data_IF_718719072412
#
_entry.id   IF_718719072412
#
_cell.length_a   1.000
_cell.length_b   1.000
_cell.length_c   1.000
_cell.angle_alpha   90.00
_cell.angle_beta   90.00
_cell.angle_gamma   90.00
#
_symmetry.space_group_name_H-M   'P 1'
#
loop_
_entity.id
_entity.type
_entity.pdbx_description
1 polymer ?
#
# COMPACT_ATOMS: atom_id res chain seq x y z
N UNK A 1 -14.77 0.13 13.11
CA UNK A 1 -15.35 0.64 11.69
C UNK A 1 -14.18 1.88 11.01
N UNK A 2 -14.64 2.82 12.01
CA UNK A 2 -13.93 4.16 11.56
C UNK A 2 -12.22 4.46 11.12
N UNK A 3 -11.87 3.42 12.29
CA UNK A 3 -10.55 3.16 12.14
C UNK A 3 -9.53 2.60 10.77
N UNK A 4 -10.61 1.34 10.54
CA UNK A 4 -10.28 0.96 9.01
C UNK A 4 -10.56 1.61 8.07
N UNK A 5 -11.75 2.42 8.12
CA UNK A 5 -11.70 3.33 6.56
C UNK A 5 -10.88 4.85 6.85
N UNK A 6 -10.68 5.09 7.60
CA UNK A 6 -9.27 6.05 7.88
C UNK A 6 -7.65 5.48 7.36
N UNK A 7 -7.49 4.05 7.62
CA UNK A 7 -6.29 3.45 7.33
C UNK A 7 -6.74 3.18 5.51
N UNK A 8 -7.60 2.62 5.11
CA UNK A 8 -7.78 2.54 3.62
C UNK A 8 -7.57 4.14 2.80
N UNK A 9 -8.01 4.89 3.59
CA UNK A 9 -8.35 6.35 3.08
C UNK A 9 -6.35 6.59 2.56
N UNK A 10 -6.03 6.39 4.13
CA UNK A 10 -4.29 6.54 4.45
C UNK A 10 -3.86 5.97 3.38
N UNK A 11 -3.91 4.50 2.61
CA UNK A 11 -3.11 3.70 2.03
C UNK A 11 -3.46 4.47 0.53
N UNK A 12 -4.52 4.99 0.13
CA UNK A 12 -5.26 4.93 -0.87
C UNK A 12 -4.23 6.59 -1.21
N UNK A 13 -4.12 7.84 -0.97
CA UNK A 13 -3.63 8.42 -0.31
C UNK A 13 -2.12 8.29 -0.86
N UNK A 14 -1.29 7.27 -0.14
CA UNK A 14 0.03 6.80 0.10
C UNK A 14 0.75 6.56 -1.34
N UNK A 15 -0.47 5.24 -1.83
CA UNK A 15 -0.34 4.81 -3.37
C UNK A 15 -0.30 5.99 -4.23
N UNK A 16 -1.46 6.68 -4.27
CA UNK A 16 -1.43 8.07 -5.39
C UNK A 16 -0.01 8.86 -5.09
N UNK A 17 0.32 9.47 -3.80
CA UNK A 17 1.55 10.14 -3.64
C UNK A 17 2.59 9.81 -4.30
N UNK A 18 3.04 8.01 -3.95
CA UNK A 18 3.97 6.94 -4.80
C UNK A 18 4.07 6.99 -5.94
N UNK A 19 2.91 7.05 -6.64
CA UNK A 19 3.02 6.94 -8.20
C UNK A 19 3.02 8.41 -8.62
N UNK A 20 2.96 9.55 -8.24
CA UNK A 20 3.25 10.71 -8.66
C UNK A 20 4.90 11.06 -8.26
N UNK A 21 5.44 10.36 -7.02
CA UNK A 21 7.00 10.62 -6.79
C UNK A 21 7.80 9.99 -8.15
N UNK A 22 7.06 8.35 -8.17
CA UNK A 22 7.83 7.52 -8.99
C UNK A 22 7.96 8.29 -10.42
N UNK A 23 6.84 8.87 -10.84
CA UNK A 23 6.47 9.15 -12.14
C UNK A 23 7.56 10.64 -12.51
N UNK A 24 8.26 11.69 -11.27
CA UNK A 24 8.54 12.41 -11.48
C UNK A 24 10.42 12.39 -11.41
N UNK A 25 10.59 10.67 -10.76
CA UNK A 25 11.72 10.45 -10.40
C UNK A 25 12.06 9.94 -12.04
N UNK A 26 11.29 8.68 -12.42
CA UNK A 26 11.93 7.84 -13.73
C UNK A 26 11.85 8.76 -14.64
N UNK A 27 10.90 9.93 -14.87
CA UNK A 27 11.13 10.32 -15.89
C UNK A 27 12.13 11.55 -16.40
N UNK A 28 12.81 11.55 -15.76
CA UNK A 28 14.17 12.32 -15.44
C UNK A 28 14.02 13.91 -16.28
N UNK A 29 12.50 14.32 -16.80
CA UNK A 29 12.34 15.55 -17.29
C UNK A 29 11.29 15.91 -16.75
N UNK A 30 10.95 17.06 -16.16
CA UNK A 30 9.31 17.33 -15.62
C UNK A 30 8.51 17.53 -16.88
N UNK A 31 8.81 17.12 -18.18
CA UNK A 31 7.77 17.81 -19.80
C UNK A 31 7.28 16.12 -19.26
N UNK A 32 8.15 14.52 -19.86
CA UNK A 32 7.96 13.49 -19.55
C UNK A 32 7.20 13.30 -18.17
N UNK A 33 7.42 14.19 -16.91
CA UNK A 33 6.72 13.50 -15.81
C UNK A 33 5.44 13.88 -15.99
N UNK A 34 4.98 14.90 -16.45
CA UNK A 34 3.28 15.05 -16.88
C UNK A 34 3.02 14.48 -17.51
N UNK A 35 3.55 13.84 -18.63
CA UNK A 35 2.67 12.32 -19.10
C UNK A 35 2.68 11.58 -18.83
N UNK A 36 3.48 10.85 -17.99
CA UNK A 36 3.15 10.05 -17.47
C UNK A 36 2.00 10.26 -16.36
N UNK A 37 1.85 11.16 -15.84
CA UNK A 37 1.25 11.41 -14.68
C UNK A 37 -0.34 11.81 -15.26
N UNK A 38 -0.51 12.30 -16.78
CA UNK A 38 -1.82 12.09 -17.53
C UNK A 38 -1.95 10.73 -18.25
N UNK A 39 -1.34 10.03 -17.99
CA UNK A 39 -1.45 8.16 -18.64
C UNK A 39 -2.08 7.68 -17.00
N UNK A 40 -1.36 8.24 -16.04
CA UNK A 40 -1.59 7.37 -14.75
C UNK A 40 -3.46 7.78 -14.58
N UNK A 41 -3.93 9.28 -15.23
CA UNK A 41 -5.35 9.55 -14.41
C UNK A 41 -5.88 9.18 -15.82
N UNK A 42 -5.49 8.69 -17.02
CA UNK A 42 -6.30 7.95 -18.08
C UNK A 42 -6.74 6.76 -17.62
N UNK A 43 -5.53 5.98 -17.11
CA UNK A 43 -5.71 4.41 -16.58
C UNK A 43 -6.64 5.08 -15.42
N UNK A 44 -6.61 5.41 -14.13
CA UNK A 44 -7.61 5.70 -13.41
C UNK A 44 -8.76 5.41 -13.73
N UNK A 45 -9.03 6.44 -14.93
CA UNK A 45 -10.28 6.76 -15.15
C UNK A 45 -11.10 5.50 -15.52
N UNK A 46 -10.16 4.77 -16.75
CA UNK A 46 -10.38 3.74 -17.64
C UNK A 46 -10.74 2.35 -16.38
N UNK A 47 -9.98 2.36 -15.66
CA UNK A 47 -10.35 1.28 -14.20
C UNK A 47 -11.58 1.78 -13.86
N UNK A 48 -11.61 3.08 -13.06
CA UNK A 48 -12.78 3.60 -12.83
C UNK A 48 -14.29 3.56 -13.68
N UNK A 49 -14.27 3.83 -14.49
CA UNK A 49 -15.63 4.14 -15.76
C UNK A 49 -15.61 2.84 -16.22
N UNK A 50 -15.11 1.79 -16.74
CA UNK A 50 -14.90 0.84 -17.70
C UNK A 50 -14.81 -0.58 -17.24
N UNK A 51 -13.97 -0.51 -16.35
CA UNK A 51 -13.48 -1.92 -16.10
C UNK A 51 -14.40 -2.49 -14.48
N UNK A 52 -14.17 -1.35 -13.38
CA UNK A 52 -14.75 -1.58 -12.62
C UNK A 52 -16.47 -1.45 -12.97
N UNK A 53 -17.25 -1.20 -14.04
CA UNK A 53 -19.10 -1.49 -13.94
C UNK A 53 -18.88 -2.82 -14.61
N UNK A 54 -17.94 -3.13 -15.61
CA UNK A 54 -17.76 -4.98 -16.42
C UNK A 54 -17.11 -5.82 -14.84
N UNK A 55 -16.93 -5.40 -14.57
CA UNK A 55 -16.77 -6.42 -12.96
C UNK A 55 -17.83 -6.57 -12.77
N UNK A 56 -18.77 -5.27 -12.16
CA UNK A 56 -19.50 -5.85 -11.49
C UNK A 56 -21.04 -6.23 -12.32
N UNK A 57 -20.81 -6.31 -13.47
CA UNK A 57 -22.08 -6.74 -14.05
C UNK A 57 -21.31 -8.25 -14.34
N UNK A 58 -19.84 -8.76 -14.24
CA UNK A 58 -19.63 -10.25 -14.37
C UNK A 58 -20.23 -10.53 -13.11
N UNK A 59 -20.09 -9.55 -12.21
CA UNK A 59 -19.99 -11.09 -10.76
C UNK A 59 -21.75 -11.21 -10.28
N UNK A 60 -22.64 -10.14 -11.12
CA UNK A 60 -23.57 -9.91 -10.64
C UNK A 60 -24.41 -11.48 -11.31
N UNK A 61 -23.98 -11.60 -12.75
CA UNK A 61 -24.41 -12.55 -13.32
C UNK A 61 -24.24 -13.90 -12.90
N UNK A 62 -22.93 -14.19 -12.49
CA UNK A 62 -22.33 -15.22 -11.64
C UNK A 62 -22.82 -15.78 -10.20
N UNK A 63 -23.04 -14.90 -9.52
CA UNK A 63 -23.73 -14.46 -8.08
C UNK A 63 -25.32 -14.95 -8.68
N UNK A 64 -26.18 -14.60 -9.49
CA UNK A 64 -27.31 -15.66 -9.59
C UNK A 64 -27.39 -16.63 -9.86
N UNK A 65 -26.20 -17.43 -10.49
CA UNK A 65 -26.44 -18.80 -10.76
C UNK A 65 -25.73 -19.43 -9.94
N UNK A 66 -25.67 -18.99 -8.66
CA UNK A 66 -24.35 -19.86 -7.39
C UNK A 66 -23.48 -20.82 -8.54
N UNK A 67 -22.69 -20.45 -9.29
CA UNK A 67 -21.66 -21.25 -9.74
C UNK A 67 -20.56 -20.34 -9.44
N UNK A 68 -19.71 -20.54 -8.66
CA UNK A 68 -18.59 -19.89 -8.51
C UNK A 68 -17.29 -21.04 -9.55
N UNK A 69 -17.61 -20.49 -10.58
CA UNK A 69 -16.28 -21.35 -11.37
C UNK A 69 -14.91 -20.91 -11.24
N UNK A 70 -13.77 -21.69 -11.86
CA UNK A 70 -12.41 -21.52 -11.50
C UNK A 70 -12.38 -20.55 -13.02
N UNK A 71 -13.49 -19.82 -13.72
CA UNK A 71 -13.14 -19.09 -15.15
C UNK A 71 -13.29 -17.84 -14.31
N UNK A 72 -13.99 -17.46 -12.95
CA UNK A 72 -13.77 -16.30 -12.34
C UNK A 72 -12.97 -15.56 -12.17
N UNK A 73 -12.46 -16.96 -10.99
CA UNK A 73 -10.75 -16.52 -10.26
C UNK A 73 -9.71 -16.44 -12.03
N UNK A 74 -9.69 -17.09 -12.76
CA UNK A 74 -8.83 -16.76 -13.64
C UNK A 74 -8.96 -15.47 -14.09
N UNK A 75 -10.30 -14.77 -15.10
CA UNK A 75 -10.69 -13.70 -15.23
C UNK A 75 -10.12 -12.47 -14.43
N UNK A 76 -10.50 -12.43 -12.95
CA UNK A 76 -9.65 -11.88 -12.04
C UNK A 76 -8.57 -11.63 -11.61
N UNK A 77 -8.06 -12.77 -11.86
CA UNK A 77 -6.03 -12.35 -12.07
C UNK A 77 -5.65 -12.17 -13.45
N UNK A 78 -6.80 -12.26 -14.50
CA UNK A 78 -6.14 -11.79 -15.71
C UNK A 78 -6.70 -9.99 -15.93
N UNK A 79 -7.30 -9.40 -15.25
CA UNK A 79 -7.76 -8.03 -15.10
C UNK A 79 -6.50 -7.83 -13.90
N UNK A 80 -6.31 -8.66 -13.01
CA UNK A 80 -4.78 -8.28 -12.28
C UNK A 80 -3.74 -8.17 -12.99
N UNK A 81 -3.24 -8.86 -13.68
CA UNK A 81 -2.09 -8.89 -14.28
C UNK A 81 -1.90 -8.04 -15.59
N UNK A 82 -2.89 -7.85 -16.35
CA UNK A 82 -3.33 -7.09 -17.08
C UNK A 82 -3.56 -5.47 -16.74
N UNK A 83 -4.01 -5.32 -15.50
CA UNK A 83 -3.31 -3.79 -14.90
C UNK A 83 -2.46 -3.55 -14.57
N UNK A 84 -1.81 -4.42 -13.94
CA UNK A 84 0.29 -4.26 -13.59
C UNK A 84 0.65 -4.26 -14.25
N UNK A 85 0.70 -4.57 -15.45
CA UNK A 85 1.43 -4.71 -16.93
C UNK A 85 1.48 -3.30 -17.55
N UNK A 86 0.02 -2.61 -17.64
CA UNK A 86 -0.40 -1.65 -17.91
C UNK A 86 0.62 -0.31 -17.24
N UNK A 87 0.57 -0.55 -16.31
CA UNK A 87 0.94 0.34 -15.10
C UNK A 87 2.97 0.73 -15.57
N UNK A 88 3.06 -0.94 -15.54
CA UNK A 88 4.72 -0.98 -15.17
C UNK A 88 5.15 -0.50 -17.16
N UNK A 89 4.20 -0.58 -17.45
CA UNK A 89 4.62 0.23 -19.06
C UNK A 89 4.49 2.12 -19.40
N UNK A 90 3.80 2.65 -17.88
CA UNK A 90 3.17 3.57 -18.23
C UNK A 90 4.29 4.32 -17.35
N UNK A 91 5.46 3.77 -16.28
CA UNK A 91 6.34 4.24 -16.19
C UNK A 91 6.22 4.46 -14.21
N UNK A 92 4.93 3.24 -14.00
CA UNK A 92 4.91 3.27 -12.33
C UNK A 92 5.27 1.63 -12.22
N UNK A 93 5.34 1.59 -10.64
CA UNK A 93 5.43 -0.35 -10.48
C UNK A 93 4.21 -0.88 -10.85
N UNK A 94 3.92 -2.13 -11.40
CA UNK A 94 2.86 -3.06 -11.63
C UNK A 94 2.44 -3.11 -10.14
N UNK A 95 3.29 -3.17 -8.74
CA UNK A 95 2.39 -3.01 -7.35
C UNK A 95 1.11 -1.99 -7.53
N UNK A 96 1.82 -0.78 -7.80
CA UNK A 96 0.31 0.21 -8.01
C UNK A 96 -1.27 -0.28 -8.88
N UNK A 97 -0.64 -0.88 -10.05
CA UNK A 97 -2.02 -1.75 -11.25
C UNK A 97 -2.21 -2.79 -10.40
N UNK A 98 -1.58 -3.66 -9.57
CA UNK A 98 -2.34 -4.46 -8.69
C UNK A 98 -3.00 -3.94 -7.10
N UNK A 99 -2.65 -3.19 -7.14
CA UNK A 99 -3.29 -2.04 -5.68
C UNK A 99 -4.56 -2.13 -6.39
N UNK A 100 -5.14 -0.85 -7.74
CA UNK A 100 -6.23 -0.21 -8.41
C UNK A 100 -6.90 -1.68 -8.72
N UNK A 101 -6.47 -2.80 -9.47
CA UNK A 101 -7.58 -3.51 -9.44
C UNK A 101 -8.24 -4.31 -8.40
N UNK A 102 -7.54 -4.16 -7.25
CA UNK A 102 -7.71 -5.13 -6.11
C UNK A 102 -8.76 -4.15 -5.49
N UNK A 103 -8.84 -2.25 -5.50
CA UNK A 103 -10.16 -1.51 -5.46
C UNK A 103 -11.33 -1.44 -6.54
N UNK A 104 -10.96 -1.58 -7.20
CA UNK A 104 -11.94 -1.72 -7.89
C UNK A 104 -13.03 -2.91 -8.25
N UNK A 105 -12.46 -4.15 -7.52
CA UNK A 105 -13.18 -5.60 -7.37
C UNK A 105 -14.56 -5.22 -6.76
N UNK A 106 -15.32 -6.10 -7.30
CA UNK A 106 -16.82 -5.93 -6.87
C UNK A 106 -16.87 -5.72 -5.37
N UNK A 107 -18.43 -5.47 -4.63
CA UNK A 107 -18.65 -4.45 -3.45
C UNK A 107 -19.49 -6.25 -2.83
N UNK A 108 -19.81 -6.70 -3.14
CA UNK A 108 -20.93 -8.18 -3.15
C UNK A 108 -20.12 -8.83 -2.32
N UNK A 109 -20.72 -8.98 -1.12
CA UNK A 109 -20.31 -9.45 0.00
C UNK A 109 -20.15 -11.04 -0.22
N UNK A 110 -20.69 -12.08 -1.00
CA UNK A 110 -20.15 -13.22 -1.36
C UNK A 110 -18.84 -13.38 -2.03
N UNK A 111 -18.75 -12.46 -3.48
CA UNK A 111 -18.16 -12.38 -4.25
C UNK A 111 -16.65 -12.22 -3.41
N UNK A 112 -16.43 -11.41 -2.37
CA UNK A 112 -15.45 -10.80 -1.31
C UNK A 112 -15.15 -12.09 -0.96
N UNK A 113 -16.00 -12.49 -0.28
CA UNK A 113 -15.97 -13.70 0.89
C UNK A 113 -14.79 -14.93 0.40
N UNK A 114 -15.47 -15.03 -1.04
CA UNK A 114 -15.09 -16.08 -1.61
C UNK A 114 -13.37 -15.98 -2.54
N UNK A 115 -13.61 -14.78 -2.71
CA UNK A 115 -12.06 -14.47 -3.41
C UNK A 115 -11.33 -13.98 -2.38
N UNK A 116 -11.54 -13.74 -1.18
CA UNK A 116 -10.88 -13.97 -0.19
C UNK A 116 -9.75 -15.07 0.46
N UNK A 117 -11.16 -16.03 0.24
CA UNK A 117 -11.06 -17.54 0.91
C UNK A 117 -9.81 -17.88 -0.03
N UNK A 118 -9.82 -17.66 -1.17
CA UNK A 118 -8.76 -18.20 -2.52
C UNK A 118 -7.44 -17.56 -2.42
N UNK A 119 -7.53 -16.38 -1.89
CA UNK A 119 -6.46 -16.07 -2.48
C UNK A 119 -5.29 -15.17 -1.22
N UNK A 120 -6.11 -15.38 -0.03
CA UNK A 120 -6.07 -14.88 1.59
C UNK A 120 -4.54 -16.18 2.17
N UNK A 121 -5.39 -17.34 2.26
CA UNK A 121 -4.41 -18.43 2.08
C UNK A 121 -2.90 -18.31 1.88
N UNK A 122 -2.96 -18.31 0.25
CA UNK A 122 -1.67 -18.28 -0.43
C UNK A 122 -1.21 -16.65 -0.09
N UNK A 123 -1.33 -15.86 -0.11
CA UNK A 123 -1.11 -14.92 0.59
C UNK A 123 -0.58 -14.74 1.42
N UNK A 124 -1.74 -15.28 2.82
CA UNK A 124 -0.49 -14.71 3.98
C UNK A 124 0.51 -16.02 4.25
N UNK A 125 0.49 -16.97 3.94
CA UNK A 125 1.41 -18.48 3.74
C UNK A 125 2.51 -18.02 3.29
N UNK A 126 2.38 -17.74 1.65
CA UNK A 126 3.66 -17.85 1.03
C UNK A 126 4.59 -16.49 0.58
N UNK A 127 3.20 -15.33 0.16
CA UNK A 127 3.78 -14.38 -0.45
C UNK A 127 3.89 -13.49 0.39
N UNK A 128 3.34 -13.20 1.40
CA UNK A 128 3.65 -12.27 2.87
C UNK A 128 5.01 -13.04 3.47
N UNK A 129 5.33 -13.70 4.08
CA UNK A 129 6.82 -14.19 4.82
C UNK A 129 7.89 -13.92 3.40
N UNK A 130 7.62 -14.44 2.23
CA UNK A 130 8.70 -14.29 0.84
C UNK A 130 9.14 -12.75 0.97
N UNK A 131 7.90 -11.70 0.89
CA UNK A 131 8.08 -10.07 0.79
C UNK A 131 8.77 -9.90 2.50
N UNK A 132 8.62 -10.52 3.59
CA UNK A 132 9.62 -10.00 4.94
C UNK A 132 10.96 -10.93 4.86
N UNK A 133 10.98 -11.73 4.22
CA UNK A 133 12.47 -12.16 4.00
C UNK A 133 13.18 -11.15 2.77
N UNK A 134 12.82 -11.23 1.75
CA UNK A 134 13.53 -9.85 0.75
C UNK A 134 13.58 -8.54 1.39
N UNK A 135 13.16 -7.99 2.27
CA UNK A 135 12.99 -6.79 2.80
C UNK A 135 14.30 -7.20 3.81
N UNK A 136 14.04 -8.06 4.90
CA UNK A 136 14.91 -9.01 5.69
C UNK A 136 16.52 -8.36 5.17
N UNK A 137 16.57 -9.18 4.24
CA UNK A 137 18.00 -9.30 3.45
C UNK A 137 18.49 -8.04 2.90
N UNK A 138 17.73 -7.42 2.20
CA UNK A 138 18.27 -6.13 2.30
C UNK A 138 18.62 -5.02 2.86
N UNK A 139 17.95 -5.89 4.27
CA UNK A 139 18.18 -4.86 5.69
C UNK A 139 19.80 -4.81 5.72
N UNK A 140 20.87 -4.35 6.78
CA UNK A 140 22.23 -3.75 7.32
C UNK A 140 22.36 -3.44 8.36
N UNK A 141 22.16 -4.19 9.08
CA UNK A 141 21.79 -3.95 10.41
C UNK A 141 22.98 -3.56 10.96
N UNK A 142 24.66 -4.30 10.90
CA UNK A 142 25.66 -4.08 10.89
C UNK A 142 26.16 -2.68 10.19
N UNK A 143 25.81 -1.65 9.19
CA UNK A 143 25.80 -0.77 9.21
C UNK A 143 25.38 0.43 10.29
N UNK A 144 24.75 0.19 11.18
CA UNK A 144 24.64 0.98 12.33
C UNK A 144 25.24 1.05 13.45
N UNK A 145 26.53 0.90 13.19
CA UNK A 145 27.95 0.77 14.09
C UNK A 145 28.17 2.03 15.32
N UNK A 146 27.72 3.20 14.93
CA UNK A 146 28.01 4.14 15.66
C UNK A 146 27.05 5.04 16.52
N UNK A 147 27.25 5.63 17.51
CA UNK A 147 26.48 6.04 18.49
C UNK A 147 25.63 6.97 17.54
N UNK A 148 26.03 7.86 16.72
CA UNK A 148 25.84 9.25 16.29
C UNK A 148 24.73 8.48 15.04
N UNK A 149 24.45 7.22 14.43
CA UNK A 149 23.56 6.92 13.86
C UNK A 149 22.35 6.25 14.39
N UNK A 150 22.70 5.56 15.71
CA UNK A 150 21.79 5.01 16.65
C UNK A 150 20.99 6.29 17.13
N UNK A 151 21.65 7.44 17.69
CA UNK A 151 20.92 8.40 17.88
C UNK A 151 19.75 9.32 16.48
N UNK A 152 20.99 9.27 15.38
CA UNK A 152 19.51 9.27 14.35
C UNK A 152 18.52 8.24 14.28
N UNK A 153 18.57 6.98 14.30
CA UNK A 153 17.38 6.45 14.35
C UNK A 153 16.33 6.29 15.48
N UNK A 154 17.03 7.16 16.69
CA UNK A 154 16.23 7.13 18.08
C UNK A 154 15.00 8.40 17.62
N UNK A 155 16.01 9.55 16.73
CA UNK A 155 15.13 10.77 16.38
C UNK A 155 13.94 10.51 15.66
N UNK A 156 14.39 9.51 14.51
CA UNK A 156 13.37 9.26 13.44
C UNK A 156 12.09 8.07 14.11
N UNK A 157 12.48 7.41 14.85
CA UNK A 157 11.76 6.84 15.67
C UNK A 157 10.96 7.82 16.15
N UNK A 158 11.14 8.52 17.28
CA UNK A 158 10.59 9.58 18.01
C UNK A 158 9.63 10.47 17.31
N UNK A 159 9.97 11.34 16.18
CA UNK A 159 9.20 12.15 15.22
C UNK A 159 8.26 10.87 14.45
N UNK A 160 8.48 9.81 14.00
CA UNK A 160 7.59 8.54 13.39
C UNK A 160 6.39 8.75 14.71
N UNK A 161 6.69 8.51 15.79
CA UNK A 161 5.71 8.06 16.97
C UNK A 161 4.93 9.72 16.68
N UNK A 162 5.74 10.56 17.27
CA UNK A 162 4.72 12.03 17.46
C UNK A 162 3.97 12.26 16.35
N UNK A 163 4.41 12.43 15.25
CA UNK A 163 3.92 12.69 14.15
C UNK A 163 2.31 11.75 13.68
N UNK A 164 2.50 10.49 13.68
CA UNK A 164 1.32 9.74 13.26
C UNK A 164 0.08 9.23 14.34
N UNK A 165 1.02 8.95 15.72
CA UNK A 165 0.33 8.69 16.65
C UNK A 165 -0.57 10.29 17.23
N UNK A 166 0.51 11.54 17.50
CA UNK A 166 0.42 13.03 17.62
C UNK A 166 -0.83 13.69 16.43
N UNK A 167 -0.21 13.55 15.56
CA UNK A 167 -1.37 13.80 14.50
C UNK A 167 -2.67 13.19 14.62
N UNK A 168 -2.89 11.97 14.47
CA UNK A 168 -4.32 10.98 14.75
C UNK A 168 -4.92 11.41 15.43
N UNK A 169 -4.15 11.51 16.40
CA UNK A 169 -4.91 11.68 18.28
C UNK A 169 -5.62 13.40 17.93
N UNK A 170 -4.86 14.01 17.61
CA UNK A 170 -5.38 15.80 17.86
C UNK A 170 -6.54 15.76 16.49
N UNK A 171 -6.48 15.08 15.39
CA UNK A 171 -7.57 15.17 14.04
C UNK A 171 -8.77 14.49 14.84
N UNK A 172 -8.59 13.08 15.73
CA UNK A 172 -9.25 12.29 16.18
C UNK A 172 -10.18 13.60 17.59
N UNK A 173 -9.41 14.15 18.21
CA UNK A 173 -9.94 15.00 19.76
C UNK A 173 -10.74 16.40 18.90
N UNK A 174 -10.05 16.83 17.72
CA UNK A 174 -10.98 17.86 16.41
C UNK A 174 -12.39 17.58 16.29
N UNK A 175 -12.30 15.84 15.92
CA UNK A 175 -13.37 14.98 15.36
C UNK A 175 -14.67 15.04 16.84
N UNK A 176 -14.32 15.95 17.66
CA UNK A 176 -15.32 15.47 18.33
C UNK A 176 -15.39 13.87 19.27
N UNK A 177 -14.49 13.38 18.90
CA UNK A 177 -14.18 11.86 19.64
C UNK A 177 -13.53 11.96 21.07
N UNK A 178 -14.07 11.07 22.31
CA UNK A 178 -13.49 11.10 23.45
C UNK A 178 -12.10 10.95 23.63
N UNK A 179 -11.74 11.46 24.81
CA UNK A 179 -10.27 11.14 25.06
C UNK A 179 -9.64 10.16 24.93
N UNK A 180 -10.33 8.73 25.55
CA UNK A 180 -10.25 7.70 25.17
C UNK A 180 -9.77 6.72 24.17
N UNK A 181 -11.14 7.28 23.40
CA UNK A 181 -10.86 6.84 21.91
C UNK A 181 -9.87 7.30 20.72
N UNK A 182 -9.54 9.00 21.13
CA UNK A 182 -8.90 9.90 20.38
C UNK A 182 -7.29 8.73 20.87
N UNK A 183 -7.23 8.72 22.09
CA UNK A 183 -5.94 7.62 22.24
C UNK A 183 -5.54 6.48 21.72
N UNK A 184 -6.84 5.55 21.46
CA UNK A 184 -6.70 4.56 20.76
C UNK A 184 -6.65 4.58 19.30
N UNK A 185 -7.32 5.28 18.72
CA UNK A 185 -7.23 6.05 17.18
C UNK A 185 -6.08 6.34 16.85
N UNK A 186 -4.67 6.96 18.04
CA UNK A 186 -4.11 7.43 17.85
C UNK A 186 -2.82 6.04 17.80
N UNK A 187 -3.15 5.45 18.58
CA UNK A 187 -1.97 4.37 18.66
C UNK A 187 -2.38 3.43 17.88
N UNK A 188 -3.60 2.99 17.43
CA UNK A 188 -3.61 2.29 16.34
C UNK A 188 -3.91 2.60 14.84
N UNK A 189 -3.38 4.06 14.72
CA UNK A 189 -2.72 4.74 13.50
C UNK A 189 -1.48 4.84 13.32
N UNK A 190 -0.50 4.45 14.65
CA UNK A 190 0.66 4.44 14.30
C UNK A 190 1.37 3.17 14.18
N UNK A 191 0.37 2.05 13.90
CA UNK A 191 1.37 0.62 13.80
C UNK A 191 1.50 0.60 12.07
N UNK A 192 2.38 0.59 12.06
CA UNK A 192 3.08 0.57 10.06
C UNK A 192 3.07 -0.61 9.89
N UNK A 193 2.23 -0.70 8.87
CA UNK A 193 1.91 -2.06 7.79
C UNK A 193 3.04 -2.26 6.73
N UNK A 194 2.67 -2.97 5.97
CA UNK A 194 3.39 -3.63 4.34
C UNK A 194 3.46 -2.28 3.47
N UNK A 195 2.12 -1.51 3.46
CA UNK A 195 2.51 -0.48 2.50
C UNK A 195 3.68 0.57 2.61
N UNK A 196 4.36 0.94 4.02
CA UNK A 196 5.33 1.26 4.83
C UNK A 196 6.60 0.52 3.92
N UNK A 197 6.87 -0.65 4.45
CA UNK A 197 8.00 -1.46 3.82
C UNK A 197 8.20 -1.49 1.97
N UNK A 198 6.76 -1.66 1.35
CA UNK A 198 6.66 -1.40 0.37
C UNK A 198 7.63 -0.18 -0.39
N UNK A 199 6.86 1.01 -0.17
CA UNK A 199 7.20 2.48 -0.31
C UNK A 199 8.91 2.70 -0.12
N UNK A 200 9.16 2.08 1.44
CA UNK A 200 10.63 1.97 0.99
C UNK A 200 11.63 0.99 0.51
N UNK A 201 11.24 -0.43 -0.03
CA UNK A 201 11.42 -1.08 -1.23
C UNK A 201 11.51 -0.09 -2.37
N UNK A 202 10.48 -0.05 -2.54
CA UNK A 202 10.50 0.81 -3.96
C UNK A 202 11.95 2.09 -3.84
N UNK A 203 11.80 3.08 -3.08
CA UNK A 203 12.46 3.95 -2.57
C UNK A 203 14.18 3.38 -3.01
N UNK A 204 13.92 2.19 -1.89
CA UNK A 204 16.00 1.44 -2.36
C UNK A 204 16.40 1.25 -4.14
N UNK A 205 15.18 0.23 -4.67
CA UNK A 205 15.40 0.01 -5.54
C UNK A 205 15.83 1.13 -6.53
N UNK A 206 15.06 2.45 -6.35
CA UNK A 206 15.15 3.24 -7.29
C UNK A 206 16.38 4.43 -6.72
N UNK A 207 17.23 3.52 -5.98
CA UNK A 207 18.57 4.40 -5.35
C UNK A 207 17.96 5.90 -4.88
N UNK A 208 17.21 5.77 -4.50
CA UNK A 208 16.96 7.41 -3.58
C UNK A 208 17.50 6.83 -2.38
N UNK A 209 16.95 6.25 -1.66
CA UNK A 209 17.23 5.65 -0.44
C UNK A 209 18.72 4.81 -0.37
N UNK A 210 19.67 5.18 0.69
CA UNK A 210 20.87 4.08 0.77
C UNK A 210 20.57 3.32 1.46
N UNK A 211 21.82 2.05 1.39
CA UNK A 211 21.28 1.42 2.41
C UNK A 211 20.89 1.53 4.08
N UNK A 212 22.35 2.76 4.56
CA UNK A 212 21.58 2.92 6.00
C UNK A 212 20.15 3.57 5.87
N UNK A 213 20.18 4.56 5.53
CA UNK A 213 18.97 5.04 5.75
C UNK A 213 17.49 4.03 5.49
N UNK A 214 17.60 3.36 4.54
CA UNK A 214 16.57 2.08 4.28
C UNK A 214 16.78 1.33 5.83
N UNK A 215 17.98 0.86 5.98
CA UNK A 215 17.76 0.02 7.23
C UNK A 215 17.00 0.87 8.62
N UNK A 216 17.61 1.99 8.70
CA UNK A 216 17.05 2.87 10.18
C UNK A 216 15.52 2.84 9.74
N UNK A 217 15.06 2.68 8.78
CA UNK A 217 13.45 3.64 8.67
C UNK A 217 13.17 2.08 8.29
N UNK A 218 13.56 1.06 8.01
CA UNK A 218 12.85 -0.51 8.04
C UNK A 218 12.75 -0.73 9.94
N UNK A 219 13.82 -0.37 10.91
CA UNK A 219 13.49 -0.87 12.15
C UNK A 219 12.94 0.22 12.52
N UNK A 220 12.64 1.53 12.38
CA UNK A 220 11.60 2.37 12.99
C UNK A 220 10.31 1.77 12.36
N UNK A 221 9.70 1.06 11.51
CA UNK A 221 8.70 0.62 11.11
C UNK A 221 8.46 -0.45 11.91
N UNK A 222 9.55 -1.31 12.32
CA UNK A 222 9.22 -2.37 12.70
C UNK A 222 8.90 -1.97 14.41
N UNK A 223 9.87 -1.17 15.10
CA UNK A 223 9.44 -0.78 16.09
C UNK A 223 8.42 0.05 16.39
N UNK A 224 7.74 0.58 15.65
CA UNK A 224 6.56 0.99 15.56
C UNK A 224 5.33 0.21 15.44
N UNK A 225 5.07 -0.90 15.19
CA UNK A 225 4.56 -1.51 14.74
C UNK A 225 4.52 -2.13 15.96
N UNK A 226 5.53 -3.08 16.79
CA UNK A 226 5.93 -3.51 17.74
C UNK A 226 4.95 -3.29 19.21
N UNK A 227 5.37 -1.79 18.86
CA UNK A 227 5.15 -0.80 20.36
C UNK A 227 3.50 -0.70 20.05
N UNK A 228 2.91 -1.15 19.03
CA UNK A 228 1.70 -0.90 18.83
C UNK A 228 0.44 -2.15 19.60
#
# INVERSE_FOLDING_TARGET
KLILTIAAIDDLTAWCILAIVIAIIQAGSYYLAGFTILFVLLYLIIMLLLVKPLMNKIASVYISKEIFNKKIIAFVFIVLFISAFFTEIIGIKALFGGFIAGVIMPSHQHFKKVMAEKIEDFSLVVLLPLFFVFTGLRTNIGLINDTSTWAICCIIILVAIVGKFGGSFIASRFSGQSWKDSFIIGTLMNTRGLMELIVLNIGYELQILSTGIFTILVIMTLFTTFMT
#
